data_IF_528000488296
#
_entry.id   IF_528000488296
#
_cell.length_a   1.000
_cell.length_b   1.000
_cell.length_c   1.000
_cell.angle_alpha   90.00
_cell.angle_beta   90.00
_cell.angle_gamma   90.00
#
_symmetry.space_group_name_H-M   'P 1'
#
loop_
_entity.id
_entity.type
_entity.pdbx_description
1 polymer ?
#
# COMPACT_ATOMS: atom_id res chain seq x y z
N UNK A 1 10.35 -7.98 23.23
CA UNK A 1 9.31 -7.56 23.66
C UNK A 1 8.71 -7.06 22.54
N UNK A 2 8.54 -7.67 22.02
CA UNK A 2 8.01 -7.54 20.28
C UNK A 2 5.92 -7.87 20.61
N UNK A 3 5.74 -6.22 20.38
CA UNK A 3 4.58 -6.12 20.56
C UNK A 3 4.04 -5.67 19.63
N UNK A 4 3.23 -7.07 18.63
CA UNK A 4 3.25 -6.53 16.79
C UNK A 4 1.99 -7.19 16.27
N UNK A 5 1.21 -6.61 16.90
CA UNK A 5 -0.48 -7.64 16.14
C UNK A 5 -0.41 -7.30 14.84
N UNK A 6 0.58 -8.00 14.41
CA UNK A 6 0.59 -7.32 12.61
C UNK A 6 -0.71 -8.35 12.00
N UNK A 7 -1.77 -7.79 11.68
CA UNK A 7 -3.21 -8.30 11.39
C UNK A 7 -3.65 -8.17 10.24
N UNK A 8 -3.65 -9.20 9.02
CA UNK A 8 -3.63 -8.97 7.59
C UNK A 8 -4.81 -8.67 7.51
N UNK A 9 -4.64 -7.40 6.59
CA UNK A 9 -5.89 -6.35 6.34
C UNK A 9 -6.72 -7.38 4.77
N UNK A 10 -7.62 -7.91 5.00
CA UNK A 10 -8.57 -8.50 4.37
C UNK A 10 -9.33 -7.93 2.74
N UNK A 11 -9.24 -8.52 1.69
CA UNK A 11 -10.04 -8.00 0.50
C UNK A 11 -8.77 -7.08 -0.21
N UNK A 12 -7.82 -7.37 -0.17
CA UNK A 12 -6.44 -6.70 -0.86
C UNK A 12 -5.80 -7.83 -2.11
N UNK A 13 -6.27 -7.51 -3.43
CA UNK A 13 -6.18 -8.29 -4.51
C UNK A 13 -5.22 -8.41 -4.91
N UNK A 14 -4.16 -9.65 -5.19
CA UNK A 14 -2.83 -9.74 -5.91
C UNK A 14 -1.81 -9.10 -4.88
N UNK A 15 -1.95 -8.96 -3.47
CA UNK A 15 -0.91 -8.34 -2.67
C UNK A 15 -1.25 -8.51 -1.13
N UNK A 16 -0.18 -8.73 -0.24
CA UNK A 16 -0.32 -9.10 1.00
C UNK A 16 -0.11 -7.71 1.83
N UNK A 17 -1.19 -7.19 2.52
CA UNK A 17 -1.14 -6.25 3.35
C UNK A 17 -1.23 -6.55 4.98
N UNK A 18 -0.29 -5.93 5.38
CA UNK A 18 0.02 -6.16 6.88
C UNK A 18 -0.16 -4.93 7.32
N UNK A 19 -1.26 -4.68 8.50
CA UNK A 19 -1.47 -3.63 9.44
C UNK A 19 -0.42 -3.68 10.47
N UNK A 20 0.53 -2.85 10.87
CA UNK A 20 0.83 -2.79 11.71
C UNK A 20 1.15 -1.95 12.73
N UNK A 21 1.90 -2.38 14.12
CA UNK A 21 1.92 -0.78 14.90
C UNK A 21 0.55 -0.48 15.68
N UNK A 22 0.45 0.36 16.49
CA UNK A 22 -0.69 0.80 17.47
C UNK A 22 -0.53 2.15 17.47
N UNK A 23 -2.19 3.10 17.34
CA UNK A 23 -2.02 3.91 17.78
C UNK A 23 -1.63 4.67 16.69
N UNK A 24 -0.81 5.97 16.46
CA UNK A 24 -0.21 7.58 15.75
C UNK A 24 0.80 6.81 14.75
N UNK A 25 1.26 5.29 15.34
CA UNK A 25 2.28 4.99 14.52
C UNK A 25 2.09 3.52 13.96
N UNK A 26 0.87 3.12 13.61
CA UNK A 26 -0.25 2.86 12.93
C UNK A 26 0.30 3.04 11.49
N UNK A 27 0.37 1.45 10.88
CA UNK A 27 0.50 2.05 9.09
C UNK A 27 0.17 0.28 8.54
N UNK A 28 0.01 0.27 7.28
CA UNK A 28 -0.48 -0.65 6.40
C UNK A 28 0.92 -1.08 5.29
N UNK A 29 1.54 -2.23 5.60
CA UNK A 29 2.76 -2.31 4.49
C UNK A 29 1.90 -3.12 3.83
N UNK A 30 2.55 -2.70 2.27
CA UNK A 30 1.67 -3.96 0.86
C UNK A 30 2.65 -4.38 0.39
N UNK A 31 2.76 -5.67 0.49
CA UNK A 31 3.75 -6.34 -0.31
C UNK A 31 3.25 -7.17 -1.43
N UNK A 32 3.79 -7.23 -2.48
CA UNK A 32 3.50 -8.58 -3.66
C UNK A 32 2.76 -9.64 -2.95
N UNK A 33 2.02 -10.31 -4.06
CA UNK A 33 1.49 -11.61 -4.36
C UNK A 33 2.10 -12.48 -2.68
N UNK A 34 3.35 -12.84 -3.60
CA UNK A 34 4.48 -13.61 -2.81
C UNK A 34 4.61 -13.41 -1.10
N UNK A 35 4.82 -11.67 -1.27
CA UNK A 35 5.27 -11.39 0.58
C UNK A 35 6.75 -11.18 0.66
N UNK A 36 7.30 -11.13 -0.57
CA UNK A 36 8.72 -11.09 -0.41
C UNK A 36 8.96 -9.42 -0.95
N UNK A 37 8.25 -8.58 -1.95
CA UNK A 37 9.04 -7.65 -2.01
C UNK A 37 7.45 -6.55 -1.93
N UNK A 38 7.91 -5.67 -0.98
CA UNK A 38 7.29 -4.21 -0.12
C UNK A 38 7.32 -3.71 -1.27
N UNK A 39 5.71 -2.96 -1.92
CA UNK A 39 5.21 -2.93 -2.78
C UNK A 39 5.64 -1.22 -2.50
N UNK A 40 4.47 -0.68 -1.34
CA UNK A 40 4.17 0.55 -0.41
C UNK A 40 3.91 0.20 0.64
N UNK A 41 4.65 1.57 1.21
CA UNK A 41 3.66 1.88 2.91
C UNK A 41 2.62 3.14 2.52
N UNK A 42 1.06 2.56 3.10
CA UNK A 42 -0.08 3.23 3.30
C UNK A 42 0.00 3.50 5.35
N UNK A 43 -1.22 5.09 5.14
CA UNK A 43 -1.75 5.19 6.55
C UNK A 43 -2.96 3.92 6.86
N UNK A 44 -2.82 4.02 8.19
CA UNK A 44 -3.28 2.66 8.60
C UNK A 44 -4.63 2.64 8.87
N UNK A 45 -5.45 3.81 8.25
CA UNK A 45 -7.25 3.88 8.37
C UNK A 45 -7.27 3.47 6.87
N UNK A 46 -6.65 3.33 5.58
CA UNK A 46 -6.88 3.17 3.91
C UNK A 46 -7.71 1.74 4.18
N UNK A 47 -8.30 1.87 3.80
CA UNK A 47 -10.21 0.96 3.26
C UNK A 47 -9.29 -0.14 2.31
N UNK A 48 -9.37 -1.45 2.08
CA UNK A 48 -8.93 -2.37 1.18
C UNK A 48 -9.13 -1.57 -0.37
N UNK A 49 -10.07 -1.20 -0.67
CA UNK A 49 -10.77 -0.86 -2.19
C UNK A 49 -9.66 0.25 -2.36
N UNK A 50 -9.03 1.03 -1.34
CA UNK A 50 -8.00 2.42 -1.46
C UNK A 50 -6.72 1.29 -1.84
N UNK A 51 -6.42 0.52 -1.07
CA UNK A 51 -5.04 0.02 -1.45
C UNK A 51 -5.71 -0.83 -2.62
N UNK A 52 -6.34 -1.73 -3.01
CA UNK A 52 -6.35 -2.35 -4.49
C UNK A 52 -5.97 -1.28 -5.78
N UNK A 53 -6.60 0.28 -5.74
CA UNK A 53 -6.16 1.35 -6.32
C UNK A 53 -4.59 1.19 -6.52
N UNK A 54 -4.03 1.59 -5.72
CA UNK A 54 -3.00 2.10 -5.34
C UNK A 54 -1.91 0.87 -5.90
N UNK A 55 -2.42 -0.64 -5.49
CA UNK A 55 -1.91 -1.55 -6.10
C UNK A 55 -1.85 -2.09 -7.70
N UNK A 56 -3.54 -1.34 -8.16
CA UNK A 56 -3.42 -1.50 -9.61
C UNK A 56 -2.42 -0.58 -10.13
N UNK A 57 -2.50 0.85 -9.39
CA UNK A 57 -2.17 2.14 -10.29
C UNK A 57 0.04 1.70 -10.18
N UNK A 58 0.37 1.08 -9.18
CA UNK A 58 1.49 -0.08 -9.10
C UNK A 58 1.97 -0.35 -10.17
N UNK A 59 1.37 -1.18 -10.44
CA UNK A 59 1.45 -2.73 -11.19
C UNK A 59 1.66 -1.95 -12.72
N UNK A 60 0.78 -0.95 -13.08
CA UNK A 60 0.19 -0.35 -14.25
C UNK A 60 1.97 0.40 -14.38
N UNK A 61 2.32 1.36 -13.53
CA UNK A 61 3.71 1.65 -13.16
C UNK A 61 4.35 0.55 -14.08
N UNK A 62 4.62 -0.16 -13.49
CA UNK A 62 6.02 -1.30 -13.00
C UNK A 62 6.00 -1.80 -14.69
N UNK A 63 4.66 -2.06 -15.31
CA UNK A 63 4.72 -2.87 -16.39
C UNK A 63 5.50 -1.85 -17.35
N UNK A 64 4.81 -0.71 -17.44
CA UNK A 64 5.72 0.31 -18.32
C UNK A 64 7.63 0.29 -18.09
N UNK A 65 7.86 -0.39 -17.34
CA UNK A 65 9.31 0.14 -17.37
C UNK A 65 9.97 0.93 -16.70
N UNK A 66 9.01 1.77 -15.77
CA UNK A 66 9.31 2.84 -15.33
C UNK A 66 9.82 2.24 -13.82
N UNK A 67 10.95 2.61 -13.29
CA UNK A 67 11.85 1.97 -12.18
C UNK A 67 11.21 3.19 -10.75
N UNK A 68 10.35 3.99 -10.87
CA UNK A 68 9.62 4.89 -10.46
C UNK A 68 7.84 4.57 -9.81
N UNK A 69 7.66 3.24 -9.64
CA UNK A 69 6.62 2.21 -9.63
C UNK A 69 5.67 3.45 -8.30
N UNK A 70 6.79 3.70 -7.48
CA UNK A 70 6.53 4.46 -5.58
C UNK A 70 6.15 5.12 -6.11
N UNK A 71 6.84 6.31 -6.81
CA UNK A 71 6.44 8.02 -7.00
C UNK A 71 5.08 8.51 -7.91
N UNK A 72 4.53 7.64 -8.74
CA UNK A 72 3.62 7.07 -9.32
C UNK A 72 2.30 6.65 -8.77
N UNK A 73 2.62 5.68 -8.00
CA UNK A 73 1.26 5.36 -6.88
C UNK A 73 0.84 6.33 -5.85
N UNK A 74 2.28 7.06 -5.37
CA UNK A 74 2.02 7.97 -4.47
C UNK A 74 1.07 9.31 -4.93
N UNK A 75 1.70 9.72 -6.34
CA UNK A 75 0.78 10.74 -6.68
C UNK A 75 -0.80 10.43 -6.88
N UNK A 76 -0.72 9.11 -7.89
CA UNK A 76 -1.98 8.73 -8.06
C UNK A 76 -2.86 9.00 -7.02
N UNK A 77 -2.29 7.91 -5.93
CA UNK A 77 -3.27 7.99 -4.66
C UNK A 77 -3.21 9.43 -4.04
N UNK A 78 -2.48 10.86 -4.18
CA UNK A 78 -2.63 11.98 -3.68
C UNK A 78 -3.53 12.30 -4.78
N UNK A 79 -3.92 12.43 -5.94
CA UNK A 79 -4.93 12.38 -7.08
C UNK A 79 -6.13 12.11 -6.76
N UNK A 80 -6.44 10.83 -6.32
CA UNK A 80 -7.43 10.50 -5.79
C UNK A 80 -8.24 11.30 -4.93
N UNK A 81 -7.14 11.48 -3.65
CA UNK A 81 -7.65 11.87 -2.77
C UNK A 81 -7.52 13.24 -2.78
N UNK A 82 -7.38 13.99 -3.66
CA UNK A 82 -7.68 15.61 -4.37
C UNK A 82 -6.84 16.45 -3.13
N UNK A 83 -5.53 15.56 -2.66
CA UNK A 83 -4.36 16.48 -2.36
C UNK A 83 -3.64 17.04 -3.44
N UNK A 84 -3.92 18.00 -4.53
CA UNK A 84 -3.24 18.67 -5.19
C UNK A 84 -1.92 19.80 -4.26
N UNK A 85 -0.47 19.70 -4.56
CA UNK A 85 0.75 20.74 -4.52
C UNK A 85 1.01 21.02 -6.07
#
# INVERSE_FOLDING_TARGET
MHDATDTIVHGVDGALALRRGIGELARIDVFDEDGDILLFTAPADWLPGQINVAVQAYRRGAKHGELSGERKARYAIRRSLGIHQ
#
